data_IF_151577926497
#
_entry.id   IF_151577926497
#
_cell.length_a   1.000
_cell.length_b   1.000
_cell.length_c   1.000
_cell.angle_alpha   90.00
_cell.angle_beta   90.00
_cell.angle_gamma   90.00
#
_symmetry.space_group_name_H-M   'P 1'
#
loop_
_entity.id
_entity.type
_entity.pdbx_description
1 polymer ?
#
# COMPACT_ATOMS: atom_id res chain seq x y z
N UNK A 1 -12.57 -8.64 9.06
CA UNK A 1 -11.64 -9.19 8.72
C UNK A 1 -11.80 -11.03 8.39
N UNK A 2 -12.34 -10.73 7.21
CA UNK A 2 -12.57 -12.20 7.42
C UNK A 2 -12.07 -13.31 7.76
N UNK A 3 -12.11 -13.83 8.94
CA UNK A 3 -12.01 -14.93 9.39
C UNK A 3 -11.86 -16.47 8.44
N UNK A 4 -12.04 -15.97 7.32
CA UNK A 4 -11.69 -17.25 6.46
C UNK A 4 -10.85 -16.88 5.97
N UNK A 5 -9.79 -16.25 5.89
CA UNK A 5 -8.47 -16.40 5.38
C UNK A 5 -7.53 -16.82 6.77
N UNK A 6 -7.51 -16.81 7.90
CA UNK A 6 -6.81 -17.50 9.04
C UNK A 6 -6.35 -19.43 8.69
N UNK A 7 -8.26 -20.03 8.42
CA UNK A 7 -7.77 -21.49 8.28
C UNK A 7 -7.15 -21.90 6.80
N UNK A 8 -7.13 -21.07 5.71
CA UNK A 8 -5.91 -21.95 5.10
C UNK A 8 -4.46 -21.01 5.11
N UNK A 9 -4.45 -20.47 6.18
CA UNK A 9 -2.52 -20.16 5.95
C UNK A 9 -2.17 -21.44 5.58
N UNK A 10 -1.16 -21.04 4.47
CA UNK A 10 -0.26 -22.34 4.07
C UNK A 10 1.18 -22.83 5.63
N UNK A 11 1.44 -23.67 5.17
CA UNK A 11 2.46 -24.27 6.17
C UNK A 11 4.03 -23.16 6.18
N UNK A 12 3.83 -22.83 4.76
CA UNK A 12 4.89 -22.10 4.25
C UNK A 12 4.81 -20.41 4.67
N UNK A 13 3.97 -20.23 5.01
CA UNK A 13 3.23 -18.98 5.61
C UNK A 13 3.54 -18.64 6.86
N UNK A 14 3.58 -19.47 7.49
CA UNK A 14 3.52 -19.19 8.59
C UNK A 14 4.59 -19.30 9.96
N UNK A 15 4.35 -18.27 10.56
CA UNK A 15 5.78 -17.97 11.61
C UNK A 15 5.13 -18.08 12.99
N UNK A 16 5.78 -18.54 13.99
CA UNK A 16 5.62 -19.03 14.73
C UNK A 16 6.24 -18.10 16.03
N UNK A 17 5.77 -17.39 17.12
CA UNK A 17 6.37 -16.99 18.13
C UNK A 17 7.62 -17.80 18.75
N UNK A 18 8.92 -17.09 19.15
CA UNK A 18 9.73 -18.21 19.95
C UNK A 18 9.34 -17.64 21.42
N UNK A 19 9.30 -18.28 22.38
CA UNK A 19 9.26 -17.97 23.90
C UNK A 19 7.34 -18.65 23.83
N UNK A 20 6.41 -17.96 22.69
CA UNK A 20 5.17 -17.84 23.33
C UNK A 20 4.56 -19.09 22.39
N UNK A 21 4.08 -20.36 22.86
CA UNK A 21 3.38 -21.70 22.42
C UNK A 21 2.18 -21.09 22.70
N UNK A 22 1.73 -21.46 21.11
CA UNK A 22 0.33 -21.23 20.39
C UNK A 22 -0.13 -19.85 19.67
N UNK A 23 1.06 -18.63 19.77
CA UNK A 23 1.11 -17.75 19.10
C UNK A 23 1.52 -17.75 17.49
N UNK A 24 0.76 -17.90 16.86
CA UNK A 24 1.07 -17.91 15.28
C UNK A 24 0.50 -16.74 14.25
N UNK A 25 1.30 -16.26 13.68
CA UNK A 25 1.52 -15.44 12.44
C UNK A 25 1.56 -15.63 10.99
N UNK A 26 0.19 -15.07 10.29
CA UNK A 26 0.53 -15.73 9.11
C UNK A 26 0.86 -14.35 7.78
N UNK A 27 1.91 -14.91 7.03
CA UNK A 27 2.30 -13.80 6.02
C UNK A 27 0.82 -13.54 4.92
N UNK A 28 0.86 -12.31 4.57
CA UNK A 28 -0.40 -11.96 3.90
C UNK A 28 0.08 -11.03 3.08
N UNK A 29 -0.34 -10.92 1.42
CA UNK A 29 -0.08 -9.96 0.63
C UNK A 29 -1.26 -9.93 -0.57
N UNK A 30 -0.82 -8.45 -0.73
CA UNK A 30 -2.43 -8.36 -1.45
C UNK A 30 -2.69 -6.46 -1.53
N UNK A 31 -3.09 -6.01 -2.14
CA UNK A 31 -3.95 -4.50 -2.04
C UNK A 31 -4.70 -4.26 -0.92
N UNK A 32 -5.42 -5.53 -0.55
CA UNK A 32 -6.30 -5.73 1.20
C UNK A 32 -5.44 -5.56 2.23
N UNK A 33 -3.98 -5.90 2.23
CA UNK A 33 -3.28 -5.63 3.07
C UNK A 33 -2.34 -3.76 3.20
N UNK A 34 -2.65 -3.63 1.75
CA UNK A 34 -2.23 -2.38 1.96
C UNK A 34 -3.15 -1.36 2.53
N UNK A 35 -4.32 -1.89 1.97
CA UNK A 35 -5.58 -0.79 2.47
C UNK A 35 -5.23 -0.41 3.83
N UNK A 36 -4.87 -1.24 5.24
CA UNK A 36 -4.89 -1.21 6.65
C UNK A 36 -4.19 0.12 6.94
N UNK A 37 -3.05 0.04 5.68
CA UNK A 37 -1.44 0.72 5.86
C UNK A 37 -2.04 2.12 5.78
N UNK A 38 -3.19 2.35 4.35
CA UNK A 38 -2.90 3.61 4.25
C UNK A 38 -4.36 4.16 5.12
N UNK A 39 -5.24 3.58 5.85
CA UNK A 39 -6.25 3.56 6.75
C UNK A 39 -5.52 3.57 8.13
N UNK A 40 -4.56 3.50 8.82
CA UNK A 40 -3.54 3.62 9.61
C UNK A 40 -3.35 4.84 9.58
N UNK A 41 -2.76 5.49 8.15
CA UNK A 41 -1.79 6.89 8.00
C UNK A 41 -3.29 7.75 8.00
N UNK A 42 -4.37 7.73 7.52
CA UNK A 42 -5.36 8.53 7.50
C UNK A 42 -5.86 8.69 8.95
N UNK A 43 -6.03 7.93 9.83
CA UNK A 43 -6.20 8.38 11.33
C UNK A 43 -5.03 8.72 12.09
N UNK A 44 -3.91 8.52 11.79
CA UNK A 44 -2.94 9.38 12.07
C UNK A 44 -3.12 10.94 12.00
N UNK A 45 -3.24 11.06 10.65
CA UNK A 45 -3.77 12.84 10.54
C UNK A 45 -4.81 13.00 10.90
N UNK A 46 -6.14 12.53 10.83
CA UNK A 46 -7.09 13.16 11.44
C UNK A 46 -6.69 12.99 13.16
N UNK A 47 -6.43 12.43 13.92
CA UNK A 47 -5.59 12.24 15.28
C UNK A 47 -4.67 13.82 15.44
N UNK A 48 -3.89 14.07 14.65
CA UNK A 48 -2.63 15.27 14.82
C UNK A 48 -3.60 16.63 14.31
N UNK A 49 -4.90 16.37 13.50
CA UNK A 49 -5.21 17.96 12.79
C UNK A 49 -6.58 17.75 12.61
N UNK A 50 -7.27 17.43 14.02
CA UNK A 50 -8.48 17.32 14.19
C UNK A 50 -9.53 16.83 12.96
N UNK A 51 -10.82 16.71 12.83
CA UNK A 51 -11.77 16.18 12.14
C UNK A 51 -11.81 16.74 10.80
N UNK A 52 -11.96 15.78 9.67
CA UNK A 52 -11.37 16.78 8.28
C UNK A 52 -12.71 15.65 7.61
N UNK A 53 -12.95 16.46 6.10
CA UNK A 53 -13.52 15.75 5.15
C UNK A 53 -13.08 14.79 4.59
N UNK A 54 -13.16 13.53 4.04
CA UNK A 54 -12.54 12.73 3.62
C UNK A 54 -12.15 13.31 2.62
N UNK A 55 -12.48 13.90 1.52
CA UNK A 55 -11.20 14.47 0.52
C UNK A 55 -10.26 15.38 0.90
N UNK A 56 -10.42 16.11 2.06
CA UNK A 56 -9.46 16.82 2.71
C UNK A 56 -8.25 16.39 3.05
N UNK A 57 -8.55 14.35 3.37
CA UNK A 57 -7.52 13.49 4.22
C UNK A 57 -7.19 12.65 3.09
N UNK A 58 -7.96 12.52 2.04
CA UNK A 58 -7.15 11.89 0.95
C UNK A 58 -6.45 13.15 0.64
N UNK A 59 -6.99 14.18 0.18
CA UNK A 59 -5.24 15.33 -0.65
C UNK A 59 -4.36 15.43 0.19
N UNK A 60 -4.33 15.32 1.42
CA UNK A 60 -3.50 15.14 2.44
C UNK A 60 -2.40 14.02 2.68
N UNK A 61 -3.20 13.11 2.31
CA UNK A 61 -2.21 11.67 2.21
C UNK A 61 -1.79 11.59 0.79
N UNK A 62 -1.97 12.35 -0.71
CA UNK A 62 -1.41 12.53 -1.83
C UNK A 62 -0.30 13.35 -2.00
N UNK A 63 -0.29 14.36 -0.97
CA UNK A 63 0.57 15.55 -1.03
C UNK A 63 2.00 15.27 0.18
N UNK A 64 1.30 14.15 1.07
CA UNK A 64 2.96 13.71 1.94
C UNK A 64 3.51 11.95 1.48
N UNK A 65 2.46 11.89 0.33
CA UNK A 65 2.96 10.26 -0.11
C UNK A 65 4.15 10.59 -1.14
N UNK A 66 5.67 9.75 -0.79
CA UNK A 66 6.64 9.35 -1.20
C UNK A 66 6.74 9.31 -2.90
N UNK A 67 7.35 10.06 -4.09
CA UNK A 67 6.82 9.76 -5.53
C UNK A 67 7.39 8.39 -5.97
N UNK A 68 6.95 7.64 -6.45
CA UNK A 68 7.56 6.39 -7.29
C UNK A 68 7.48 6.71 -8.67
N UNK A 69 8.77 6.77 -9.10
CA UNK A 69 8.50 6.55 -10.53
C UNK A 69 8.28 5.23 -11.11
N UNK A 70 7.71 5.04 -12.22
CA UNK A 70 7.33 3.94 -13.08
C UNK A 70 8.64 2.67 -13.00
N UNK A 71 8.81 1.91 -12.65
CA UNK A 71 9.64 0.93 -12.64
C UNK A 71 10.57 0.79 -14.29
N UNK A 72 11.74 0.87 -14.20
CA UNK A 72 12.54 0.45 -15.46
C UNK A 72 12.83 -0.90 -16.13
N UNK A 73 12.31 -1.25 -15.38
CA UNK A 73 12.52 -3.02 -15.80
C UNK A 73 11.08 -3.57 -14.87
N UNK A 74 10.24 -4.62 -15.40
CA UNK A 74 9.56 -5.33 -14.77
C UNK A 74 9.91 -5.96 -13.85
N UNK A 75 9.21 -6.25 -12.66
CA UNK A 75 9.93 -7.18 -11.42
C UNK A 75 9.61 -9.12 -12.23
N UNK A 76 10.40 -9.46 -11.73
CA UNK A 76 10.02 -10.90 -12.00
C UNK A 76 9.03 -11.87 -11.99
N UNK A 77 8.02 -11.98 -13.09
CA UNK A 77 7.01 -12.63 -13.07
C UNK A 77 5.78 -11.87 -13.25
N UNK A 78 6.13 -10.34 -13.48
CA UNK A 78 5.25 -9.41 -13.95
C UNK A 78 4.14 -9.51 -15.23
N UNK A 79 5.55 -9.95 -16.09
CA UNK A 79 4.95 -9.79 -17.28
C UNK A 79 3.84 -11.02 -17.70
N UNK A 80 3.60 -11.55 -16.48
CA UNK A 80 2.43 -12.97 -16.61
C UNK A 80 1.40 -12.17 -16.50
N UNK A 81 1.03 -11.00 -15.82
CA UNK A 81 -0.22 -10.22 -15.53
C UNK A 81 -0.52 -9.03 -16.51
N UNK A 82 -1.31 -9.74 -17.57
CA UNK A 82 -1.45 -9.38 -18.57
C UNK A 82 -2.86 -8.71 -18.34
N UNK A 83 -3.18 -7.52 -19.57
CA UNK A 83 -4.50 -6.44 -20.02
C UNK A 83 -5.23 -7.34 -20.34
N UNK A 84 -6.32 -7.22 -19.60
CA UNK A 84 -7.98 -8.55 -19.48
C UNK A 84 -8.68 -7.81 -21.17
N UNK A 85 -7.70 -6.35 -21.46
CA UNK A 85 -8.78 -5.98 -22.47
C UNK A 85 -7.71 -6.42 -24.19
N UNK A 86 -7.00 -6.65 -23.90
CA UNK A 86 -5.89 -7.19 -25.27
C UNK A 86 -4.77 -7.57 -24.98
N UNK A 87 -4.56 -8.41 -23.79
CA UNK A 87 -3.69 -9.61 -23.23
C UNK A 87 -2.09 -8.83 -23.31
N UNK A 88 -2.22 -7.90 -23.06
CA UNK A 88 -0.60 -6.80 -23.67
C UNK A 88 -0.31 -7.12 -21.79
N UNK A 89 1.15 -7.12 -21.90
CA UNK A 89 1.74 -6.67 -20.40
C UNK A 89 1.54 -5.45 -19.89
N UNK A 90 1.10 -4.94 -18.55
CA UNK A 90 1.13 -3.80 -17.90
C UNK A 90 1.91 -2.79 -18.07
N UNK A 91 1.41 -1.80 -18.60
CA UNK A 91 3.09 -0.44 -19.06
C UNK A 91 2.41 0.29 -18.22
N UNK A 92 3.56 0.95 -17.09
CA UNK A 92 2.98 1.79 -16.40
C UNK A 92 3.69 3.02 -17.11
N UNK A 93 2.40 4.48 -16.58
CA UNK A 93 2.41 5.47 -17.89
C UNK A 93 2.18 6.63 -16.54
N UNK A 94 2.63 7.80 -17.34
CA UNK A 94 2.18 8.97 -16.40
C UNK A 94 4.36 9.44 -16.04
N UNK A 95 4.15 10.28 -14.99
CA UNK A 95 5.68 11.02 -14.07
C UNK A 95 5.82 10.53 -12.91
N UNK A 96 6.84 10.85 -12.60
CA UNK A 96 7.34 10.67 -10.86
C UNK A 96 5.99 10.67 -9.97
N UNK A 97 5.90 12.11 -9.85
CA UNK A 97 4.85 12.70 -9.31
C UNK A 97 3.34 12.44 -9.12
N UNK A 98 3.21 11.11 -10.50
CA UNK A 98 1.55 10.74 -10.30
C UNK A 98 1.62 9.43 -11.48
N UNK A 99 1.74 8.81 -11.33
CA UNK A 99 1.49 7.56 -12.78
C UNK A 99 0.00 6.06 -12.38
N UNK A 100 0.19 5.59 -13.23
CA UNK A 100 -0.56 4.68 -13.62
C UNK A 100 -0.88 3.32 -12.29
N UNK A 101 0.76 3.50 -11.84
CA UNK A 101 0.57 2.18 -11.10
C UNK A 101 0.78 2.40 -9.44
N UNK A 102 1.31 3.26 -9.10
CA UNK A 102 1.34 4.29 -7.99
C UNK A 102 0.60 5.19 -7.44
N UNK A 103 -0.53 6.04 -8.32
CA UNK A 103 -1.07 6.94 -7.93
C UNK A 103 -0.54 7.61 -7.97
N UNK A 104 -0.25 8.80 -6.50
CA UNK A 104 0.26 9.77 -5.62
C UNK A 104 1.79 9.25 -5.31
N UNK A 105 1.77 8.62 -5.35
CA UNK A 105 2.81 7.60 -4.37
C UNK A 105 3.27 7.06 -3.12
N UNK A 106 4.02 6.29 -2.81
CA UNK A 106 3.76 5.52 -1.68
C UNK A 106 3.50 6.21 0.21
N UNK A 107 2.84 5.68 0.18
CA UNK A 107 2.14 6.72 1.52
C UNK A 107 3.56 6.38 2.78
N UNK A 108 3.38 7.79 3.14
CA UNK A 108 4.36 7.96 4.20
C UNK A 108 3.97 8.32 5.47
N UNK A 109 3.84 7.93 6.62
CA UNK A 109 3.22 8.21 7.75
C UNK A 109 3.87 9.54 8.58
N UNK A 110 5.10 9.98 8.29
CA UNK A 110 6.07 10.62 9.13
C UNK A 110 5.95 12.07 8.23
N UNK A 111 5.87 12.26 7.13
CA UNK A 111 5.57 13.50 6.28
C UNK A 111 3.88 13.70 6.29
N UNK A 112 3.25 13.06 6.61
CA UNK A 112 1.93 12.94 7.13
C UNK A 112 1.62 13.62 8.34
N UNK A 113 2.35 13.39 9.35
CA UNK A 113 2.09 13.75 10.54
C UNK A 113 2.75 15.13 10.72
N UNK A 114 3.95 15.63 10.01
CA UNK A 114 4.64 17.07 10.42
C UNK A 114 4.16 17.56 8.83
N UNK A 115 3.17 17.11 7.93
CA UNK A 115 2.95 18.01 7.04
C UNK A 115 3.62 18.28 5.95
N UNK A 116 5.00 17.84 6.14
CA UNK A 116 5.99 17.92 5.02
C UNK A 116 5.88 17.04 3.41
N UNK A 117 5.60 17.97 2.59
CA UNK A 117 5.51 17.71 1.15
C UNK A 117 6.55 17.19 0.59
N UNK A 118 6.27 15.94 -0.47
CA UNK A 118 7.42 15.34 -1.26
C UNK A 118 7.69 16.14 -2.20
N UNK A 119 8.81 16.29 -2.96
CA UNK A 119 9.10 16.92 -4.08
C UNK A 119 8.72 16.16 -5.56
N UNK A 120 8.04 16.33 -5.96
CA UNK A 120 7.19 15.65 -7.13
C UNK A 120 8.38 15.95 -8.64
#
# INVERSE_FOLDING_TARGET
WPFALQSNCLASRRVFETGHPGVMWCYQQGTSMATPHVAGVAALIISRFGPMSPGAVQAYLSQTADPQPCPSALPPGYAAFVSVSNGAPQVCTGGTGHNSWYGAGQANAFNAVTHTTSSK
#
